data_IF_805524719404
#
_entry.id   IF_805524719404
#
_cell.length_a   1.000
_cell.length_b   1.000
_cell.length_c   1.000
_cell.angle_alpha   90.00
_cell.angle_beta   90.00
_cell.angle_gamma   90.00
#
_symmetry.space_group_name_H-M   'P 1'
#
loop_
_entity.id
_entity.type
_entity.pdbx_description
1 polymer ?
#
# COMPACT_ATOMS: atom_id res chain seq x y z
N UNK A 1 23.93 4.45 7.86
CA UNK A 1 21.99 4.15 8.26
C UNK A 1 22.01 3.39 7.09
N UNK A 2 21.84 2.14 7.77
CA UNK A 2 20.66 0.97 6.66
C UNK A 2 19.48 1.36 6.07
N UNK A 3 20.31 1.29 5.03
CA UNK A 3 18.69 1.56 3.92
C UNK A 3 18.29 0.11 3.34
N UNK A 4 17.50 -0.58 4.33
CA UNK A 4 16.56 -1.56 3.82
C UNK A 4 15.28 -0.95 4.26
N UNK A 5 14.88 -0.35 3.10
CA UNK A 5 13.63 -0.37 2.35
C UNK A 5 12.96 -1.84 2.10
N UNK A 6 12.09 -2.42 3.43
CA UNK A 6 11.63 -3.75 2.95
C UNK A 6 10.51 -3.39 1.20
N UNK A 7 10.93 -4.33 0.24
CA UNK A 7 10.29 -4.29 -1.13
C UNK A 7 8.75 -4.30 -1.18
N UNK A 8 8.25 -3.87 0.04
CA UNK A 8 6.44 -4.07 0.15
C UNK A 8 5.90 -3.10 -0.63
N UNK A 9 5.06 -3.34 -1.23
CA UNK A 9 3.71 -2.55 -1.63
C UNK A 9 2.94 -2.18 -0.57
N UNK A 10 3.15 -1.14 0.23
CA UNK A 10 1.95 -0.53 1.08
C UNK A 10 0.58 -0.29 0.27
N UNK A 11 -0.44 -0.70 0.93
CA UNK A 11 -1.87 -0.04 0.08
C UNK A 11 -2.67 0.55 1.54
N UNK A 12 -3.74 1.52 1.11
CA UNK A 12 -4.45 2.20 1.69
C UNK A 12 -5.72 1.86 1.46
N UNK A 13 -6.71 1.58 2.69
CA UNK A 13 -8.00 1.19 2.27
C UNK A 13 -8.47 3.10 2.44
N UNK A 14 -9.26 2.91 1.04
CA UNK A 14 -9.89 4.19 1.07
C UNK A 14 -11.45 4.32 2.35
N UNK A 15 -11.76 3.34 3.37
CA UNK A 15 -12.91 3.37 3.67
C UNK A 15 -12.05 3.78 4.96
N UNK A 16 -11.26 3.19 5.77
CA UNK A 16 -10.71 3.23 7.08
C UNK A 16 -9.39 3.86 7.23
N UNK A 17 -8.49 4.00 6.48
CA UNK A 17 -7.74 4.77 5.93
C UNK A 17 -6.21 4.11 6.27
N UNK A 18 -6.79 2.39 7.06
CA UNK A 18 -5.65 1.56 7.35
C UNK A 18 -4.48 1.33 6.17
N UNK A 19 -3.03 0.95 6.22
CA UNK A 19 -2.05 0.65 5.63
C UNK A 19 -2.65 -1.17 5.78
N UNK A 20 -2.34 -1.84 4.76
CA UNK A 20 -2.43 -3.20 4.26
C UNK A 20 -0.88 -3.12 3.56
N UNK A 21 -0.64 -4.56 3.22
CA UNK A 21 0.54 -5.03 2.93
C UNK A 21 0.28 -6.01 1.63
N UNK A 22 1.06 -6.69 1.01
CA UNK A 22 1.10 -7.53 0.37
C UNK A 22 1.13 -8.95 0.62
N UNK A 23 1.15 -9.59 2.03
CA UNK A 23 0.57 -10.34 2.93
C UNK A 23 -0.40 -10.35 3.06
N UNK A 24 -1.31 -9.67 3.66
CA UNK A 24 -2.66 -9.26 4.26
C UNK A 24 -3.41 -9.90 3.21
N UNK A 25 -3.08 -9.29 1.88
CA UNK A 25 -4.09 -10.17 0.45
C UNK A 25 -3.90 -11.66 0.29
N UNK A 26 -2.93 -11.92 0.52
CA UNK A 26 -2.08 -13.22 0.54
C UNK A 26 -3.14 -14.16 0.96
N UNK A 27 -3.06 -13.93 2.28
CA UNK A 27 -3.48 -14.50 3.40
C UNK A 27 -4.99 -14.84 2.90
N UNK A 28 -6.01 -14.08 2.95
CA UNK A 28 -7.19 -13.95 2.16
C UNK A 28 -7.46 -14.42 1.07
N UNK A 29 -6.23 -14.59 -0.14
CA UNK A 29 -6.81 -14.81 -2.12
C UNK A 29 -7.71 -13.65 -2.17
N UNK A 30 -8.06 -12.35 -1.68
CA UNK A 30 -9.09 -11.23 -1.90
C UNK A 30 -8.48 -10.14 -1.95
N UNK A 31 -8.95 -9.48 -2.31
CA UNK A 31 -8.55 -7.99 -2.70
C UNK A 31 -9.93 -7.45 -1.52
N UNK A 32 -9.19 -7.77 -0.23
CA UNK A 32 -10.20 -6.73 0.83
C UNK A 32 -9.56 -6.28 1.98
N UNK A 33 -10.00 -5.49 2.68
CA UNK A 33 -9.47 -4.88 3.37
C UNK A 33 -9.33 -5.68 5.01
N UNK A 34 -8.34 -6.37 5.71
CA UNK A 34 -8.85 -7.19 6.65
C UNK A 34 -9.56 -6.76 7.89
N UNK A 35 -9.49 -5.16 8.06
CA UNK A 35 -10.26 -4.46 8.86
C UNK A 35 -11.51 -4.61 9.50
N UNK A 36 -11.82 -3.69 7.98
CA UNK A 36 -13.44 -3.43 7.79
C UNK A 36 -14.61 -4.23 6.66
N UNK A 37 -13.26 -5.23 6.03
CA UNK A 37 -13.90 -5.76 4.86
C UNK A 37 -14.63 -4.83 3.39
N UNK A 38 -14.08 -3.97 3.63
CA UNK A 38 -14.20 -2.82 2.74
C UNK A 38 -13.35 -3.25 1.15
N UNK A 39 -13.61 -3.55 -0.13
CA UNK A 39 -13.04 -3.82 -1.22
C UNK A 39 -12.10 -3.16 -1.99
N UNK A 40 -12.07 -1.54 -1.44
CA UNK A 40 -11.28 -0.69 -2.74
C UNK A 40 -10.27 -0.02 -2.20
N UNK A 41 -8.89 -0.39 -2.25
CA UNK A 41 -7.66 -0.04 -1.62
C UNK A 41 -6.80 1.22 -2.78
N UNK A 42 -5.93 1.60 -2.16
CA UNK A 42 -5.39 2.68 -2.97
C UNK A 42 -3.58 2.13 -2.52
N UNK A 43 -2.92 2.53 -3.63
CA UNK A 43 -1.62 1.93 -3.68
C UNK A 43 -0.63 3.48 -3.24
N UNK A 44 0.08 3.25 -1.66
CA UNK A 44 0.90 3.83 -1.26
C UNK A 44 1.84 4.60 -2.32
N UNK A 45 2.42 5.49 -2.61
CA UNK A 45 3.47 6.54 -3.34
C UNK A 45 4.73 5.82 -2.65
N UNK A 46 5.45 5.30 -3.76
CA UNK A 46 6.49 4.44 -2.99
C UNK A 46 7.72 6.07 -2.75
N UNK A 47 8.01 5.44 -1.73
CA UNK A 47 9.42 6.62 -0.82
C UNK A 47 10.80 6.41 -2.34
N UNK A 48 10.40 7.76 -2.55
CA UNK A 48 11.36 7.82 -4.03
C UNK A 48 11.27 9.26 -4.69
N UNK A 49 12.28 10.58 -4.46
CA UNK A 49 11.98 11.44 -5.38
C UNK A 49 11.97 10.80 -7.09
N UNK A 50 10.89 11.92 -7.37
CA UNK A 50 10.32 11.73 -8.71
C UNK A 50 10.87 13.09 -9.26
N UNK A 51 11.70 12.74 -10.07
CA UNK A 51 11.75 14.36 -11.16
C UNK A 51 10.64 14.61 -12.17
N UNK A 52 10.02 15.62 -12.29
CA UNK A 52 8.90 15.85 -12.75
C UNK A 52 9.11 17.36 -13.90
N UNK A 53 9.24 16.76 -15.23
CA UNK A 53 9.68 18.41 -15.99
C UNK A 53 8.63 19.70 -15.43
N UNK A 54 8.56 20.78 -15.60
CA UNK A 54 7.94 21.88 -15.52
C UNK A 54 7.89 22.30 -16.72
N UNK A 55 6.84 22.13 -17.51
CA UNK A 55 6.29 22.87 -18.82
C UNK A 55 6.68 23.84 -18.96
#
# INVERSE_FOLDING_TARGET
MSGEFEEGFYYVCANCGRTLTTKDFEMLRRIQCVYCGYRIVYKVRKPGVKKVKAI
#
